data_IF_885573840215
#
_entry.id   IF_885573840215
#
_cell.length_a   1.000
_cell.length_b   1.000
_cell.length_c   1.000
_cell.angle_alpha   90.00
_cell.angle_beta   90.00
_cell.angle_gamma   90.00
#
_symmetry.space_group_name_H-M   'P 1'
#
loop_
_entity.id
_entity.type
_entity.pdbx_description
1 polymer ?
#
# COMPACT_ATOMS: atom_id res chain seq x y z
N UNK A 1 -17.99 12.86 -11.93
CA UNK A 1 -17.80 12.09 -13.38
C UNK A 1 -16.12 11.35 -12.85
N UNK A 2 -15.69 10.72 -13.30
CA UNK A 2 -14.41 9.81 -13.14
C UNK A 2 -13.52 10.34 -14.76
N UNK A 3 -12.03 10.76 -14.16
CA UNK A 3 -11.60 11.07 -15.04
C UNK A 3 -9.62 10.41 -15.24
N UNK A 4 -9.55 9.35 -15.92
CA UNK A 4 -8.21 9.05 -16.51
C UNK A 4 -7.13 9.77 -17.16
N UNK A 5 -5.98 9.95 -16.95
CA UNK A 5 -5.33 10.69 -17.52
C UNK A 5 -4.21 9.81 -17.38
N UNK A 6 -3.26 9.67 -19.00
CA UNK A 6 -2.41 9.21 -19.70
C UNK A 6 -1.10 10.41 -19.82
N UNK A 7 -0.25 10.60 -18.46
CA UNK A 7 0.64 11.56 -19.02
C UNK A 7 1.54 11.23 -19.76
N UNK A 8 2.24 12.67 -20.77
CA UNK A 8 3.35 12.52 -21.71
C UNK A 8 3.90 13.35 -22.07
N UNK A 9 4.30 13.21 -23.23
CA UNK A 9 4.46 14.34 -24.83
C UNK A 9 3.19 14.73 -25.28
N UNK A 10 2.24 13.11 -25.35
CA UNK A 10 1.05 13.03 -25.54
C UNK A 10 -0.17 12.92 -24.64
N UNK A 11 -0.37 14.00 -24.33
CA UNK A 11 -1.35 13.61 -23.10
C UNK A 11 -2.61 12.69 -23.09
N UNK A 12 -2.88 11.37 -22.64
CA UNK A 12 -4.36 10.77 -23.05
C UNK A 12 -5.19 11.19 -22.55
N UNK A 13 -6.43 11.62 -22.16
CA UNK A 13 -7.38 12.19 -21.45
C UNK A 13 -8.79 11.23 -21.65
N UNK A 14 -9.46 10.49 -20.68
CA UNK A 14 -10.88 9.44 -20.50
C UNK A 14 -11.50 10.43 -19.74
N UNK A 15 -12.78 10.73 -19.76
CA UNK A 15 -13.48 11.53 -18.95
C UNK A 15 -15.18 10.62 -19.08
N UNK A 16 -15.31 9.95 -18.09
CA UNK A 16 -16.70 9.36 -17.85
C UNK A 16 -17.70 9.57 -16.95
N UNK A 17 -18.77 9.76 -17.14
CA UNK A 17 -19.92 10.17 -15.70
C UNK A 17 -19.45 8.56 -14.83
N UNK A 18 -20.57 8.86 -13.74
CA UNK A 18 -20.36 8.51 -12.42
C UNK A 18 -20.95 6.46 -12.88
N UNK A 19 -21.54 6.46 -13.78
CA UNK A 19 -22.46 5.22 -14.78
C UNK A 19 -21.48 4.04 -15.82
N UNK A 20 -20.34 4.81 -16.02
CA UNK A 20 -19.25 4.59 -16.76
C UNK A 20 -19.44 4.88 -18.55
N UNK A 21 -20.36 5.80 -18.45
CA UNK A 21 -20.68 6.30 -19.94
C UNK A 21 -19.72 7.41 -20.21
N UNK A 22 -19.33 7.34 -21.57
CA UNK A 22 -17.80 8.05 -21.84
C UNK A 22 -18.66 9.32 -22.13
N UNK A 23 -18.23 10.82 -21.93
CA UNK A 23 -18.57 11.84 -21.64
C UNK A 23 -17.69 12.49 -22.99
N UNK A 24 -16.42 12.31 -22.90
CA UNK A 24 -15.20 12.49 -24.00
C UNK A 24 -13.86 11.56 -23.67
N UNK A 25 -13.40 11.33 -24.72
CA UNK A 25 -12.13 10.61 -25.08
C UNK A 25 -11.19 11.08 -25.72
N UNK A 26 -9.63 11.54 -25.55
CA UNK A 26 -9.01 12.01 -26.79
C UNK A 26 -7.67 11.72 -25.83
N UNK A 27 -7.05 12.71 -27.01
CA UNK A 27 -5.68 12.94 -27.03
C UNK A 27 -5.00 14.29 -27.32
N UNK A 28 -3.88 15.06 -26.78
CA UNK A 28 -3.11 15.94 -27.28
C UNK A 28 -2.16 15.82 -26.60
N UNK A 29 -0.96 16.35 -28.14
CA UNK A 29 0.31 16.75 -27.87
C UNK A 29 1.06 17.96 -27.10
N UNK A 30 1.37 17.92 -26.23
CA UNK A 30 2.20 19.66 -25.78
C UNK A 30 0.94 20.68 -25.20
N UNK A 31 -0.30 19.48 -24.20
CA UNK A 31 -1.16 20.39 -23.89
C UNK A 31 -0.72 20.83 -22.37
N UNK A 32 -1.21 21.91 -22.28
CA UNK A 32 -0.71 22.14 -20.63
C UNK A 32 -1.74 21.98 -19.84
N UNK A 33 -0.98 21.89 -18.46
CA UNK A 33 -1.87 21.93 -17.29
C UNK A 33 -3.29 22.40 -17.39
N UNK A 34 -3.06 23.69 -17.78
CA UNK A 34 -4.16 24.67 -17.86
C UNK A 34 -5.56 24.40 -18.48
N UNK A 35 -5.30 23.60 -20.15
CA UNK A 35 -6.09 23.49 -21.05
C UNK A 35 -6.45 22.19 -20.83
N UNK A 36 -6.34 21.22 -19.98
CA UNK A 36 -6.70 20.32 -19.27
C UNK A 36 -7.87 20.35 -18.26
N UNK A 37 -7.15 21.16 -16.93
CA UNK A 37 -8.10 21.59 -16.22
C UNK A 37 -9.21 22.45 -16.87
N UNK A 38 -9.02 22.82 -17.91
CA UNK A 38 -10.21 24.22 -18.37
C UNK A 38 -11.26 22.98 -19.41
N UNK A 39 -10.50 21.81 -19.99
CA UNK A 39 -11.31 20.98 -20.93
C UNK A 39 -12.21 20.20 -19.64
N UNK A 40 -11.73 19.78 -18.18
CA UNK A 40 -12.43 19.31 -17.70
C UNK A 40 -13.53 19.56 -16.72
N UNK A 41 -13.36 21.04 -16.81
CA UNK A 41 -14.28 21.90 -16.04
C UNK A 41 -15.12 22.05 -16.67
N UNK A 42 -15.36 21.88 -18.62
CA UNK A 42 -16.18 22.08 -19.57
C UNK A 42 -17.48 21.36 -19.16
N UNK A 43 -16.90 20.20 -18.90
CA UNK A 43 -17.33 18.47 -19.05
C UNK A 43 -18.60 18.84 -17.62
N UNK A 44 -17.61 19.13 -16.40
CA UNK A 44 -17.90 19.24 -15.14
C UNK A 44 -16.93 18.93 -13.73
N UNK A 45 -17.49 18.65 -12.80
CA UNK A 45 -16.02 18.56 -11.73
C UNK A 45 -15.88 17.36 -11.81
N UNK A 46 -14.83 16.79 -11.79
CA UNK A 46 -14.66 15.14 -10.99
C UNK A 46 -14.70 15.29 -9.73
N UNK A 47 -14.97 13.69 -9.54
CA UNK A 47 -14.73 12.93 -8.52
C UNK A 47 -14.00 12.00 -8.39
N UNK A 48 -13.53 11.64 -9.05
CA UNK A 48 -12.04 11.00 -8.98
C UNK A 48 -11.61 11.41 -10.27
N UNK A 49 -10.25 11.32 -10.17
CA UNK A 49 -8.59 11.58 -10.93
C UNK A 49 -7.91 10.10 -11.23
N UNK A 50 -7.72 9.93 -12.44
CA UNK A 50 -7.19 8.43 -12.14
C UNK A 50 -5.56 8.23 -13.27
N UNK A 51 -4.57 7.31 -12.53
CA UNK A 51 -3.70 7.12 -13.70
C UNK A 51 -3.18 5.91 -13.93
N UNK A 52 -2.81 5.08 -14.90
CA UNK A 52 -2.09 3.45 -15.25
C UNK A 52 -0.78 3.14 -14.38
N UNK A 53 0.05 4.53 -14.48
CA UNK A 53 1.08 3.77 -12.94
C UNK A 53 1.11 4.09 -11.80
N UNK A 54 2.05 3.57 -11.01
CA UNK A 54 2.53 4.03 -9.53
C UNK A 54 4.53 3.81 -9.98
N UNK A 55 4.37 5.32 -9.08
CA UNK A 55 3.78 6.85 -8.27
C UNK A 55 3.02 7.50 -9.35
N UNK A 56 2.09 8.32 -8.95
CA UNK A 56 1.49 9.17 -9.45
C UNK A 56 2.46 10.29 -10.04
N UNK A 57 1.51 10.77 -11.42
CA UNK A 57 2.69 11.12 -12.12
C UNK A 57 2.42 13.08 -11.77
N UNK A 58 3.33 13.89 -11.57
CA UNK A 58 3.37 15.53 -11.07
C UNK A 58 1.95 16.05 -11.93
N UNK A 59 1.71 15.98 -12.83
CA UNK A 59 0.63 16.62 -13.93
C UNK A 59 -1.14 15.63 -13.14
N UNK A 60 -0.74 14.63 -12.49
CA UNK A 60 -2.40 14.06 -12.15
C UNK A 60 -2.15 14.60 -10.51
N UNK A 61 -1.37 15.06 -10.10
CA UNK A 61 -1.29 15.73 -8.57
C UNK A 61 -1.31 17.10 -8.48
N UNK A 62 -1.12 17.48 -9.37
CA UNK A 62 -1.32 19.10 -9.90
C UNK A 62 -2.78 19.42 -9.90
N UNK A 63 -3.53 18.38 -11.27
CA UNK A 63 -5.19 18.52 -11.10
C UNK A 63 -5.93 18.13 -9.91
N UNK A 64 -5.00 17.01 -9.27
CA UNK A 64 -5.86 16.55 -8.13
C UNK A 64 -6.18 17.86 -6.63
N UNK A 65 -4.96 18.61 -6.88
CA UNK A 65 -5.07 19.69 -6.22
C UNK A 65 -6.01 20.68 -6.62
N UNK A 66 -6.13 21.21 -8.15
CA UNK A 66 -6.53 22.04 -8.39
C UNK A 66 -8.18 21.79 -8.50
N UNK A 67 -8.34 20.25 -8.86
CA UNK A 67 -10.08 20.48 -8.61
C UNK A 67 -10.42 20.26 -6.94
N UNK A 68 -9.24 20.11 -6.17
CA UNK A 68 -9.37 19.34 -4.68
C UNK A 68 -10.34 17.85 -4.95
N UNK A 69 -9.91 17.38 -5.68
CA UNK A 69 -10.59 15.72 -5.79
C UNK A 69 -9.15 14.61 -5.80
N UNK A 70 -9.65 13.57 -5.29
CA UNK A 70 -8.92 12.29 -5.13
C UNK A 70 -8.68 11.21 -6.16
N UNK A 71 -7.30 11.45 -5.85
CA UNK A 71 -7.08 10.07 -6.85
C UNK A 71 -7.13 9.05 -6.79
N UNK A 72 -7.14 8.08 -7.81
CA UNK A 72 -7.15 6.72 -8.25
C UNK A 72 -5.69 6.19 -8.37
N UNK A 73 -4.76 5.36 -7.82
CA UNK A 73 -3.28 5.20 -8.12
C UNK A 73 -3.59 3.65 -8.34
N UNK A 74 -3.07 2.34 -9.17
CA UNK A 74 -2.66 1.10 -9.16
C UNK A 74 -2.03 0.36 -7.83
N UNK A 75 -1.96 -0.67 -7.52
CA UNK A 75 -1.14 -1.25 -6.60
C UNK A 75 0.40 -0.45 -7.26
N UNK A 76 0.05 -1.00 -8.64
CA UNK A 76 1.26 -1.11 -9.29
C UNK A 76 1.30 -0.41 -11.10
N UNK A 77 2.13 -0.21 -11.75
CA UNK A 77 1.75 -0.05 -12.90
C UNK A 77 0.83 -1.34 -13.81
N UNK A 78 -0.28 -0.65 -14.80
CA UNK A 78 -0.85 -1.52 -15.39
C UNK A 78 -0.08 -2.18 -16.75
N UNK A 79 0.07 -3.16 -17.19
CA UNK A 79 0.25 -3.78 -18.05
C UNK A 79 -0.47 -3.81 -19.35
N UNK A 80 -0.18 -3.84 -20.56
CA UNK A 80 -0.67 -3.56 -22.04
C UNK A 80 -2.08 -4.72 -21.65
N UNK A 81 -2.30 -5.86 -21.49
CA UNK A 81 -2.78 -6.85 -21.70
C UNK A 81 -4.15 -6.30 -20.69
N UNK A 82 -3.56 -6.01 -19.53
CA UNK A 82 -4.81 -5.71 -18.53
C UNK A 82 -5.73 -4.39 -18.84
N UNK A 83 -5.28 -3.51 -19.51
CA UNK A 83 -5.31 -2.02 -20.27
C UNK A 83 -6.54 -2.84 -21.20
N UNK A 84 -6.32 -2.99 -22.16
CA UNK A 84 -6.72 -3.85 -23.04
C UNK A 84 -7.83 -4.71 -22.89
N UNK A 85 -7.88 -5.12 -21.80
CA UNK A 85 -8.73 -6.01 -21.26
C UNK A 85 -10.13 -5.42 -20.61
N UNK A 86 -9.50 -4.11 -19.81
CA UNK A 86 -10.71 -3.33 -18.97
C UNK A 86 -11.47 -2.43 -20.36
N UNK A 87 -10.57 -1.81 -21.26
CA UNK A 87 -11.30 -1.05 -22.40
C UNK A 87 -11.95 -1.64 -23.47
N UNK A 88 -12.09 -2.97 -23.48
CA UNK A 88 -12.60 -4.36 -24.54
C UNK A 88 -14.03 -3.65 -25.03
N UNK A 89 -14.43 -3.39 -26.70
CA UNK A 89 -15.44 -2.83 -27.07
C UNK A 89 -15.60 -1.68 -27.24
N UNK A 90 -14.46 -0.81 -26.84
CA UNK A 90 -14.19 0.77 -27.37
C UNK A 90 -13.12 0.57 -28.20
N UNK A 91 -13.57 2.03 -29.15
CA UNK A 91 -12.62 2.31 -30.30
C UNK A 91 -11.50 3.34 -29.85
N UNK A 92 -10.52 3.48 -30.01
CA UNK A 92 -9.84 4.55 -29.62
C UNK A 92 -8.64 4.85 -30.80
N UNK A 93 -8.72 5.93 -31.03
CA UNK A 93 -7.29 6.79 -31.82
C UNK A 93 -5.98 6.27 -32.03
N UNK A 94 -5.59 5.96 -30.93
CA UNK A 94 -4.32 5.90 -30.58
C UNK A 94 -4.41 5.03 -28.91
N UNK A 95 -2.97 4.34 -28.54
CA UNK A 95 -2.56 4.00 -27.05
C UNK A 95 -2.92 4.71 -26.13
N UNK A 96 -2.59 6.37 -26.31
CA UNK A 96 -2.67 7.22 -24.67
C UNK A 96 -4.55 7.42 -24.38
N UNK A 97 -5.24 7.57 -25.98
CA UNK A 97 -6.93 7.40 -25.15
C UNK A 97 -7.05 5.97 -24.74
N UNK A 98 -6.42 4.55 -25.13
CA UNK A 98 -7.11 3.82 -24.36
C UNK A 98 -6.19 3.28 -22.88
N UNK A 99 -5.13 4.15 -22.62
CA UNK A 99 -4.47 4.06 -21.84
C UNK A 99 -5.28 4.77 -20.62
N UNK A 100 -5.89 6.54 -20.53
CA UNK A 100 -6.68 6.94 -20.40
C UNK A 100 -7.76 6.41 -19.93
N UNK A 101 -8.38 6.06 -20.56
CA UNK A 101 -9.66 4.77 -20.49
C UNK A 101 -9.31 3.72 -19.51
N UNK A 102 -8.57 3.09 -19.48
CA UNK A 102 -8.03 2.11 -18.68
C UNK A 102 -7.98 2.26 -17.48
N UNK A 103 -6.96 3.28 -17.15
CA UNK A 103 -7.02 4.29 -15.70
C UNK A 103 -8.46 4.54 -15.41
N UNK A 104 -9.04 4.85 -16.20
CA UNK A 104 -10.69 5.37 -15.26
C UNK A 104 -11.36 4.36 -15.22
N UNK A 105 -11.48 3.38 -15.86
CA UNK A 105 -12.03 1.74 -15.89
C UNK A 105 -11.85 1.44 -14.26
N UNK A 106 -10.10 0.98 -14.45
CA UNK A 106 -9.86 0.63 -13.02
C UNK A 106 -9.87 1.26 -11.62
N UNK A 107 -9.98 2.47 -12.12
CA UNK A 107 -10.54 3.13 -11.07
C UNK A 107 -11.90 3.24 -10.47
N UNK A 108 -13.25 3.24 -11.33
CA UNK A 108 -14.72 2.84 -11.21
C UNK A 108 -14.45 1.33 -11.01
N UNK A 109 -13.95 0.02 -11.19
CA UNK A 109 -13.85 -1.34 -10.84
C UNK A 109 -13.62 -1.07 -9.31
N UNK A 110 -12.77 -0.36 -9.07
CA UNK A 110 -12.30 -0.45 -7.69
C UNK A 110 -12.92 0.12 -6.48
N UNK A 111 -14.10 1.31 -6.83
CA UNK A 111 -15.36 1.82 -6.15
C UNK A 111 -16.58 1.25 -6.48
N UNK A 112 -16.75 0.59 -7.67
CA UNK A 112 -17.98 -0.22 -8.06
C UNK A 112 -19.09 -0.56 -6.78
N UNK A 113 -18.45 -1.87 -6.21
CA UNK A 113 -19.11 -2.03 -4.94
C UNK A 113 -19.77 -1.09 -4.18
N UNK A 114 -18.83 0.03 -3.56
CA UNK A 114 -19.60 1.35 -2.77
C UNK A 114 -20.42 2.06 -3.75
N UNK A 115 -20.06 2.49 -5.11
CA UNK A 115 -21.14 2.98 -5.45
C UNK A 115 -22.40 2.52 -5.94
N UNK A 116 -22.41 1.36 -6.09
CA UNK A 116 -23.26 0.31 -5.81
C UNK A 116 -24.18 0.38 -4.38
N UNK A 117 -23.71 0.42 -3.48
CA UNK A 117 -24.00 0.27 -2.49
C UNK A 117 -24.55 1.91 -2.14
N UNK A 118 -24.26 3.16 -2.28
CA UNK A 118 -25.06 3.90 -2.18
C UNK A 118 -25.90 4.42 -3.18
N UNK A 119 -26.34 3.55 -4.23
CA UNK A 119 -27.12 3.66 -5.43
C UNK A 119 -28.38 2.75 -4.82
N UNK A 120 -27.98 1.62 -3.97
CA UNK A 120 -29.26 0.95 -3.59
C UNK A 120 -29.99 1.85 -2.15
N UNK A 121 -28.80 2.63 -1.36
CA UNK A 121 -29.77 3.61 -0.39
C UNK A 121 -30.27 4.95 -1.04
N UNK A 122 -29.89 5.14 -2.07
CA UNK A 122 -30.68 6.42 -2.63
C UNK A 122 -31.77 5.96 -3.30
N UNK A 123 -31.80 4.71 -4.11
CA UNK A 123 -33.08 4.28 -4.59
C UNK A 123 -34.41 3.31 -3.13
N UNK A 124 -33.80 3.19 -2.11
CA UNK A 124 -34.58 2.77 -1.15
C UNK A 124 -35.06 4.21 -0.57
N UNK A 125 -34.46 5.51 -0.58
CA UNK A 125 -34.58 6.47 0.19
C UNK A 125 -35.64 7.40 -1.17
N UNK A 126 -35.69 6.78 -2.02
CA UNK A 126 -36.55 7.95 -3.37
C UNK A 126 -35.70 9.28 -3.80
N UNK A 127 -34.09 9.38 -3.72
CA UNK A 127 -33.06 9.85 -4.07
C UNK A 127 -32.65 9.88 -5.42
N UNK A 128 -33.82 10.47 -6.28
CA UNK A 128 -32.98 10.36 -7.83
C UNK A 128 -31.86 11.96 -7.98
N UNK A 129 -32.80 12.87 -7.51
CA UNK A 129 -31.89 13.85 -8.57
C UNK A 129 -30.49 14.59 -8.36
N UNK A 130 -30.07 14.02 -6.59
CA UNK A 130 -29.14 13.97 -6.30
C UNK A 130 -27.94 13.05 -6.01
N UNK A 131 -28.32 12.02 -6.71
CA UNK A 131 -27.39 11.00 -6.29
C UNK A 131 -25.67 11.04 -7.20
N UNK A 132 -25.69 11.87 -8.09
CA UNK A 132 -24.35 12.60 -8.68
C UNK A 132 -23.80 13.24 -7.53
N UNK A 133 -24.21 13.91 -6.83
CA UNK A 133 -23.81 15.24 -5.62
C UNK A 133 -23.02 13.84 -4.28
N UNK A 134 -23.94 12.93 -4.13
CA UNK A 134 -24.11 12.07 -2.84
C UNK A 134 -22.68 11.18 -3.34
N UNK A 135 -22.83 10.77 -4.41
CA UNK A 135 -21.45 9.75 -4.60
C UNK A 135 -20.19 10.75 -5.00
N UNK A 136 -20.34 11.90 -5.53
CA UNK A 136 -19.06 13.25 -5.48
C UNK A 136 -19.10 13.10 -4.14
N UNK A 137 -19.44 13.48 -3.10
CA UNK A 137 -18.79 13.72 -1.65
C UNK A 137 -18.38 12.50 -0.77
N UNK A 138 -19.58 11.34 -1.03
CA UNK A 138 -18.95 10.16 -0.88
C UNK A 138 -17.86 9.29 -1.14
N UNK A 139 -16.84 9.83 -2.31
CA UNK A 139 -15.72 9.70 -3.66
C UNK A 139 -14.75 10.43 -2.42
N UNK A 140 -15.30 11.51 -2.22
CA UNK A 140 -14.32 12.69 -1.56
C UNK A 140 -14.12 12.52 -0.05
N UNK A 141 -14.20 10.87 0.61
CA UNK A 141 -13.84 11.08 2.02
C UNK A 141 -14.63 11.40 3.19
N UNK A 142 -16.57 11.73 2.43
CA UNK A 142 -17.62 11.91 3.13
C UNK A 142 -17.97 10.79 3.59
N UNK A 143 -18.59 10.47 5.11
CA UNK A 143 -19.87 9.09 5.20
C UNK A 143 -21.03 9.59 4.44
N UNK A 144 -21.60 8.28 4.20
CA UNK A 144 -22.85 7.73 3.26
C UNK A 144 -24.44 8.73 4.28
N UNK A 145 -23.59 9.32 5.32
CA UNK A 145 -25.06 9.85 6.34
C UNK A 145 -24.58 11.11 6.26
N UNK A 146 -23.25 11.74 6.51
CA UNK A 146 -22.80 13.28 6.52
C UNK A 146 -23.47 13.28 5.25
N UNK A 147 -22.99 12.62 4.06
CA UNK A 147 -23.46 13.15 2.35
C UNK A 147 -24.91 13.60 2.72
N UNK A 148 -25.72 12.46 2.88
CA UNK A 148 -26.97 12.53 3.12
C UNK A 148 -27.77 13.67 3.86
N UNK A 149 -27.67 13.70 4.99
CA UNK A 149 -27.64 14.97 6.02
C UNK A 149 -27.14 16.36 5.04
N UNK A 150 -26.59 16.17 4.36
CA UNK A 150 -25.37 17.98 3.51
C UNK A 150 -26.99 18.07 2.42
N UNK A 151 -27.01 17.03 1.60
CA UNK A 151 -28.04 16.84 0.54
C UNK A 151 -29.67 17.41 1.18
N UNK A 152 -29.73 17.02 2.38
CA UNK A 152 -31.48 17.11 2.85
C UNK A 152 -31.75 18.84 3.61
N UNK A 153 -30.24 18.99 3.92
CA UNK A 153 -30.58 20.80 4.85
C UNK A 153 -30.67 21.63 3.51
N UNK A 154 -29.98 21.24 1.68
CA UNK A 154 -29.91 22.18 1.00
C UNK A 154 -31.95 22.00 0.64
N UNK A 155 -32.37 20.67 0.90
CA UNK A 155 -33.71 21.11 0.56
C UNK A 155 -34.35 21.90 1.37
N UNK A 156 -34.14 21.55 2.82
CA UNK A 156 -34.77 22.95 3.42
C UNK A 156 -34.36 24.21 3.30
N UNK A 157 -33.41 24.88 2.63
CA UNK A 157 -33.14 25.93 2.05
C UNK A 157 -33.53 26.64 1.49
N UNK A 158 -34.15 25.18 0.14
CA UNK A 158 -34.40 25.75 -1.46
C UNK A 158 -36.29 25.98 -1.20
N UNK A 159 -37.32 26.10 0.04
CA UNK A 159 -38.38 26.82 0.38
C UNK A 159 -38.32 26.92 1.47
N UNK A 160 -39.19 28.47 1.42
CA UNK A 160 -39.21 29.15 0.98
C UNK A 160 -38.37 30.61 1.39
N UNK A 161 -38.00 31.43 0.37
CA UNK A 161 -37.57 32.70 0.62
C UNK A 161 -38.86 33.44 1.08
N UNK A 162 -38.39 34.44 2.34
CA UNK A 162 -38.74 35.74 3.17
C UNK A 162 -38.31 35.24 4.13
N UNK A 163 -37.08 35.90 4.76
CA UNK A 163 -36.60 35.93 6.24
C UNK A 163 -36.15 37.25 6.16
N UNK A 164 -36.40 38.52 6.93
CA UNK A 164 -36.64 39.58 7.09
C UNK A 164 -35.15 39.95 7.85
N UNK A 165 -34.94 41.22 7.64
CA UNK A 165 -33.21 42.03 7.99
C UNK A 165 -32.78 41.93 9.36
N UNK A 166 -33.75 41.29 10.06
CA UNK A 166 -33.69 40.86 11.88
C UNK A 166 -33.30 39.76 12.22
N UNK A 167 -34.11 38.59 11.17
CA UNK A 167 -33.31 37.14 11.46
C UNK A 167 -31.91 36.64 11.47
N UNK A 168 -31.91 37.41 10.31
CA UNK A 168 -29.97 37.64 9.71
C UNK A 168 -29.08 38.16 10.52
N UNK A 169 -29.20 38.67 11.43
CA UNK A 169 -28.43 39.13 12.86
C UNK A 169 -28.16 37.92 14.07
N UNK A 170 -29.58 37.14 14.53
CA UNK A 170 -29.35 36.36 15.36
C UNK A 170 -28.85 34.69 14.52
N UNK A 171 -28.53 34.59 13.30
CA UNK A 171 -28.43 33.74 12.34
C UNK A 171 -26.92 33.68 12.60
N UNK A 172 -25.99 34.89 11.98
CA UNK A 172 -25.01 35.15 11.90
C UNK A 172 -24.04 34.63 13.38
N UNK A 173 -24.82 35.19 14.49
CA UNK A 173 -24.23 34.94 15.95
C UNK A 173 -24.18 32.95 16.26
N UNK A 174 -25.11 32.73 15.67
CA UNK A 174 -25.20 31.33 15.63
C UNK A 174 -24.28 30.19 14.71
N UNK A 175 -23.95 30.90 13.46
CA UNK A 175 -23.29 30.17 12.93
C UNK A 175 -21.44 30.44 13.06
N UNK A 176 -21.29 31.70 13.74
CA UNK A 176 -20.15 32.01 14.22
C UNK A 176 -19.65 31.44 15.74
N UNK A 177 -20.76 30.91 16.26
CA UNK A 177 -20.63 30.01 17.57
C UNK A 177 -19.78 28.77 16.70
N UNK A 178 -21.06 27.94 16.11
CA UNK A 178 -20.78 26.82 15.03
C UNK A 178 -19.16 27.50 13.96
N UNK A 179 -18.99 27.65 13.63
CA UNK A 179 -17.40 27.97 13.03
C UNK A 179 -16.17 28.28 14.26
N UNK A 180 -16.53 28.41 15.69
CA UNK A 180 -15.66 28.05 16.52
C UNK A 180 -15.81 26.81 16.84
N UNK A 181 -16.77 26.35 17.54
CA UNK A 181 -16.68 25.03 17.59
C UNK A 181 -16.03 23.82 16.71
N UNK A 182 -16.11 24.14 15.65
CA UNK A 182 -15.51 23.11 14.64
C UNK A 182 -14.32 23.46 14.45
N UNK A 183 -13.64 24.63 14.79
CA UNK A 183 -12.16 25.22 14.79
C UNK A 183 -11.47 24.87 16.12
N UNK A 184 -12.02 24.66 16.86
CA UNK A 184 -11.55 24.22 18.21
C UNK A 184 -11.49 22.42 17.98
N UNK A 185 -12.83 21.98 17.22
CA UNK A 185 -12.81 20.55 17.08
C UNK A 185 -11.45 20.53 16.19
N UNK A 186 -11.04 20.80 15.66
CA UNK A 186 -10.11 20.86 14.18
C UNK A 186 -8.45 21.45 14.83
N UNK A 187 -8.66 21.82 15.72
CA UNK A 187 -7.22 22.09 16.71
C UNK A 187 -6.88 20.85 17.24
N UNK A 188 -8.35 20.31 18.13
CA UNK A 188 -7.83 19.02 19.02
C UNK A 188 -7.55 17.73 18.33
N UNK A 189 -8.22 17.94 16.91
CA UNK A 189 -7.95 16.45 15.99
C UNK A 189 -6.39 16.79 15.27
N UNK A 190 -6.11 17.62 15.25
CA UNK A 190 -4.75 17.78 14.69
C UNK A 190 -3.39 17.90 15.55
N UNK A 191 -3.88 17.70 16.88
CA UNK A 191 -3.39 17.52 18.17
C UNK A 191 -3.15 15.93 18.39
N UNK A 192 -4.57 15.19 18.62
CA UNK A 192 -4.48 13.65 18.34
C UNK A 192 -3.99 13.31 17.17
N UNK A 193 -4.04 13.97 15.88
CA UNK A 193 -3.19 13.18 14.86
C UNK A 193 -1.62 12.69 15.07
N UNK A 194 -0.89 14.14 15.83
CA UNK A 194 0.20 14.44 16.24
C UNK A 194 1.07 13.20 16.71
N UNK A 195 -0.02 13.34 17.77
CA UNK A 195 0.07 12.38 19.15
C UNK A 195 0.50 11.33 18.65
N UNK A 196 -0.86 10.44 18.21
CA UNK A 196 -0.98 9.39 17.41
C UNK A 196 0.48 8.66 15.87
N UNK A 197 0.52 10.06 15.46
CA UNK A 197 2.10 9.74 14.59
C UNK A 197 3.12 9.65 15.60
N UNK A 198 3.50 10.68 16.44
CA UNK A 198 4.60 10.26 17.45
C UNK A 198 5.03 8.92 18.17
N UNK A 199 3.31 8.22 18.57
CA UNK A 199 3.14 6.93 19.50
C UNK A 199 3.57 6.26 18.35
N UNK A 200 3.06 6.13 17.10
CA UNK A 200 3.27 5.09 15.67
C UNK A 200 4.67 5.03 15.64
N UNK A 201 5.44 6.04 15.63
CA UNK A 201 6.74 6.49 15.36
C UNK A 201 7.97 5.46 16.31
N UNK A 202 7.32 5.89 17.88
CA UNK A 202 7.79 5.19 19.24
C UNK A 202 7.78 3.82 18.78
N UNK A 203 6.82 3.33 18.52
CA UNK A 203 6.25 1.66 18.08
C UNK A 203 6.88 1.04 17.32
N UNK A 204 6.75 1.75 15.90
CA UNK A 204 7.50 1.14 14.93
C UNK A 204 9.27 1.09 15.48
N UNK A 205 9.59 2.26 16.51
CA UNK A 205 11.17 2.20 16.27
C UNK A 205 11.33 0.81 17.87
N UNK A 206 10.30 0.48 18.01
CA UNK A 206 10.44 -0.51 19.44
C UNK A 206 10.42 -1.75 18.68
N UNK A 207 9.58 -2.25 17.55
CA UNK A 207 9.20 -3.12 16.49
C UNK A 207 11.17 -3.64 16.02
N UNK A 208 11.34 -2.76 15.48
CA UNK A 208 12.46 -2.72 14.81
C UNK A 208 13.75 -2.76 15.86
N UNK A 209 13.57 -2.45 16.64
CA UNK A 209 14.68 -2.84 17.94
C UNK A 209 14.00 -4.52 18.07
N UNK A 210 13.21 -4.66 18.60
CA UNK A 210 12.95 -6.54 18.87
C UNK A 210 13.10 -7.09 18.15
N UNK A 211 12.98 -6.48 16.75
CA UNK A 211 13.31 -7.93 15.47
C UNK A 211 14.68 -7.99 15.37
N UNK A 212 15.58 -7.06 15.60
CA UNK A 212 16.84 -6.76 15.46
C UNK A 212 17.61 -7.90 16.51
N UNK A 213 17.02 -7.35 17.90
CA UNK A 213 17.48 -8.23 18.92
C UNK A 213 17.02 -9.79 18.97
N UNK A 214 16.06 -9.88 18.09
CA UNK A 214 15.65 -11.49 17.26
C UNK A 214 16.41 -11.97 16.26
N UNK A 215 16.82 -11.22 15.79
CA UNK A 215 17.97 -11.44 14.69
C UNK A 215 19.45 -12.09 15.07
N UNK A 216 19.75 -11.25 16.03
CA UNK A 216 20.79 -11.36 16.86
C UNK A 216 21.15 -12.85 17.67
N UNK A 217 19.84 -13.42 18.19
CA UNK A 217 19.73 -14.04 18.70
C UNK A 217 19.90 -15.58 17.92
N UNK A 218 19.23 -15.38 16.73
CA UNK A 218 18.68 -15.90 16.09
C UNK A 218 20.20 -16.54 14.94
N UNK A 219 21.22 -15.58 14.95
CA UNK A 219 22.21 -15.61 14.93
C UNK A 219 23.81 -16.49 15.23
N UNK A 220 23.24 -16.05 16.79
CA UNK A 220 24.14 -16.60 17.66
C UNK A 220 23.89 -18.30 18.06
N UNK A 221 22.71 -18.99 18.21
CA UNK A 221 22.24 -19.81 17.88
C UNK A 221 22.75 -20.96 17.07
N UNK A 222 22.48 -20.06 15.58
CA UNK A 222 22.99 -20.91 14.82
C UNK A 222 24.76 -21.64 14.85
N UNK A 223 25.58 -20.39 15.32
CA UNK A 223 26.86 -20.52 15.29
C UNK A 223 26.73 -21.35 16.38
N UNK A 224 26.50 -21.33 17.40
CA UNK A 224 26.44 -22.34 19.07
C UNK A 224 26.33 -23.76 18.50
N UNK A 225 25.40 -23.67 17.31
CA UNK A 225 25.22 -25.22 17.47
C UNK A 225 26.20 -25.86 16.10
N UNK A 226 26.59 -24.78 15.45
CA UNK A 226 28.33 -25.33 14.93
C UNK A 226 29.44 -25.19 15.70
N UNK A 227 29.36 -24.53 16.57
CA UNK A 227 30.41 -25.44 17.78
C UNK A 227 30.21 -26.36 18.79
N UNK A 228 28.68 -26.54 18.55
CA UNK A 228 28.93 -27.72 19.14
C UNK A 228 28.71 -28.83 18.56
N UNK A 229 28.06 -29.01 17.10
CA UNK A 229 29.13 -30.10 16.51
C UNK A 229 30.06 -30.37 16.34
N UNK A 230 30.89 -28.88 16.80
CA UNK A 230 32.75 -29.24 16.13
C UNK A 230 33.55 -29.75 17.31
N UNK A 231 32.79 -29.56 18.34
CA UNK A 231 33.20 -29.59 19.59
C UNK A 231 33.00 -31.58 20.12
N UNK A 232 31.82 -31.92 19.54
CA UNK A 232 30.90 -33.10 19.50
C UNK A 232 32.32 -34.35 18.45
N UNK A 233 32.95 -33.87 17.36
CA UNK A 233 33.68 -34.48 16.45
C UNK A 233 34.94 -34.63 16.89
N UNK A 234 34.94 -33.08 17.71
CA UNK A 234 36.68 -33.18 18.28
C UNK A 234 36.41 -34.18 19.60
N UNK A 235 35.57 -34.47 20.42
CA UNK A 235 35.60 -35.16 21.43
C UNK A 235 35.47 -36.57 20.81
N UNK A 236 34.81 -37.20 19.93
CA UNK A 236 34.59 -38.34 19.45
C UNK A 236 36.50 -38.52 18.92
N UNK A 237 37.04 -37.71 18.35
CA UNK A 237 38.52 -37.86 17.55
C UNK A 237 39.65 -37.67 18.59
N UNK A 238 39.54 -36.94 19.83
CA UNK A 238 40.19 -37.67 21.17
C UNK A 238 40.12 -38.84 21.61
N UNK A 239 38.74 -39.14 21.85
CA UNK A 239 38.20 -41.00 22.55
C UNK A 239 38.87 -41.66 21.38
N UNK A 240 38.67 -41.33 20.36
CA UNK A 240 39.54 -42.96 19.30
C UNK A 240 41.03 -42.77 19.51
N UNK A 241 41.59 -41.61 19.49
CA UNK A 241 43.33 -41.46 19.84
C UNK A 241 43.56 -41.94 20.99
N UNK A 242 42.97 -41.53 22.01
CA UNK A 242 43.27 -42.00 23.27
C UNK A 242 42.64 -43.79 23.80
N UNK A 243 41.92 -44.16 22.68
CA UNK A 243 41.75 -45.68 22.46
C UNK A 243 42.92 -46.43 22.01
N UNK A 244 43.32 -45.68 20.89
CA UNK A 244 44.34 -46.25 20.73
C UNK A 244 45.89 -46.29 20.72
N UNK A 245 45.67 -44.97 22.22
CA UNK A 245 47.14 -45.13 22.15
C UNK A 245 47.15 -46.21 23.89
N UNK A 246 45.84 -46.38 24.43
CA UNK A 246 46.14 -47.45 24.88
C UNK A 246 46.24 -48.74 24.78
N UNK A 247 46.20 -49.11 23.08
CA UNK A 247 46.22 -50.26 22.99
C UNK A 247 47.59 -50.29 22.65
N UNK A 248 48.73 -49.20 22.31
CA UNK A 248 50.24 -49.24 21.85
C UNK A 248 51.22 -49.87 22.63
N UNK A 249 50.57 -49.65 24.46
CA UNK A 249 51.43 -50.63 25.12
C UNK A 249 51.82 -51.49 25.37
N UNK A 250 50.60 -52.48 24.86
CA UNK A 250 50.51 -53.88 24.60
C UNK A 250 51.60 -54.65 23.72
N UNK A 251 51.21 -53.68 22.62
CA UNK A 251 52.06 -53.92 21.49
C UNK A 251 53.69 -53.97 21.79
N UNK A 252 53.62 -53.04 22.05
CA UNK A 252 55.49 -53.06 22.80
C UNK A 252 56.00 -53.99 23.64
N UNK A 253 55.49 -54.51 24.49
CA UNK A 253 55.32 -55.52 25.54
C UNK A 253 55.48 -56.64 24.70
N UNK A 254 55.13 -56.89 23.70
CA UNK A 254 54.81 -58.30 23.17
C UNK A 254 55.89 -58.25 22.06
N UNK A 255 56.36 -57.38 21.58
CA UNK A 255 57.59 -56.76 20.81
C UNK A 255 59.14 -57.01 21.36
N UNK A 256 59.46 -56.81 23.06
CA UNK A 256 60.37 -56.96 24.15
C UNK A 256 60.59 -58.06 23.82
N UNK A 257 59.25 -59.11 24.15
CA UNK A 257 58.98 -60.56 24.19
C UNK A 257 59.59 -60.95 23.44
N UNK A 258 59.14 -61.32 21.99
CA UNK A 258 59.97 -61.74 20.85
C UNK A 258 61.31 -61.53 20.63
N UNK A 259 61.96 -60.47 20.55
CA UNK A 259 63.27 -59.97 20.56
C UNK A 259 64.31 -61.22 21.73
N UNK A 260 63.32 -60.93 22.79
CA UNK A 260 63.94 -61.74 24.08
C UNK A 260 64.48 -63.32 23.61
N UNK A 261 62.99 -63.97 22.43
CA UNK A 261 62.83 -65.24 22.45
C UNK A 261 63.67 -65.53 21.03
N UNK A 262 63.85 -64.75 20.00
CA UNK A 262 64.60 -64.42 18.82
C UNK A 262 66.02 -65.01 19.44
N UNK A 263 66.56 -63.76 20.66
CA UNK A 263 67.79 -64.04 21.49
C UNK A 263 68.43 -65.19 21.75
N UNK A 264 67.65 -65.58 22.03
CA UNK A 264 67.44 -67.25 22.96
C UNK A 264 67.66 -68.29 22.09
N UNK A 265 66.83 -68.03 20.69
CA UNK A 265 66.94 -69.28 19.82
C UNK A 265 68.02 -69.23 18.86
N UNK A 266 68.75 -67.94 18.69
CA UNK A 266 70.08 -67.48 18.09
C UNK A 266 71.48 -68.44 18.74
N UNK A 267 71.34 -68.14 20.32
CA UNK A 267 71.84 -68.69 21.30
C UNK A 267 71.95 -70.13 21.18
N UNK A 268 71.04 -70.98 20.84
CA UNK A 268 70.64 -72.67 21.16
C UNK A 268 71.45 -73.16 19.92
N UNK A 269 71.41 -72.41 18.98
CA UNK A 269 71.61 -73.20 17.47
C UNK A 269 72.86 -72.72 16.54
N UNK A 270 73.82 -72.18 17.36
CA UNK A 270 75.21 -71.17 16.94
C UNK A 270 76.21 -72.43 17.14
N UNK A 271 76.22 -73.49 16.94
CA UNK A 271 76.54 -74.76 17.28
C UNK A 271 76.11 -76.13 15.59
N UNK A 272 75.79 -75.59 14.90
CA UNK A 272 75.43 -76.21 13.80
C UNK A 272 76.02 -75.80 12.39
#
# INVERSE_FOLDING_TARGET
>A
MIVGIDPGTTIGYAIFDLDMNPLLIGSKREMSKEELADMIRKKGKPSLLACDVNPAPDLLLKLASYFNTRIFIPEKDMGDREKSKLVKGMEFSNEHEMDAAAAAMKAFRFYENKLRQIDRVLKEKGISGKAGEIKHLVLNNTSLSNALLRVDIEREIEMPKIRSREETRIDLEGKNRQIKEILDSSIELRKAVERLESENASLMAKIRFMEKGVFERLAGDREMRKKEIEIMRLRQATRSTRSMNLKEPAAKESEVNLEGIIGDYRKKHKHL
#
